data_IF_503055454393
#
_entry.id   IF_503055454393
#
_cell.length_a   1.000
_cell.length_b   1.000
_cell.length_c   1.000
_cell.angle_alpha   90.00
_cell.angle_beta   90.00
_cell.angle_gamma   90.00
#
_symmetry.space_group_name_H-M   'P 1'
#
loop_
_entity.id
_entity.type
_entity.pdbx_description
1 polymer ?
#
# COMPACT_ATOMS: atom_id res chain seq x y z
N UNK A 1 -79.19 -4.00 -17.65
CA UNK A 1 -78.86 -5.00 -16.55
C UNK A 1 -77.33 -4.90 -17.20
N UNK A 2 -76.50 -4.23 -16.51
CA UNK A 2 -75.61 -4.70 -15.35
C UNK A 2 -74.09 -5.62 -16.00
N UNK A 3 -73.17 -4.77 -15.85
CA UNK A 3 -72.01 -5.18 -15.57
C UNK A 3 -70.96 -6.21 -16.38
N UNK A 4 -69.53 -5.70 -16.85
CA UNK A 4 -68.17 -4.60 -15.60
C UNK A 4 -67.19 -4.56 -16.68
N UNK A 5 -66.74 -3.54 -16.49
CA UNK A 5 -65.38 -3.01 -16.75
C UNK A 5 -64.28 -4.68 -16.83
N UNK A 6 -63.35 -4.63 -17.93
CA UNK A 6 -61.72 -4.17 -17.20
C UNK A 6 -60.75 -4.35 -18.36
N UNK A 7 -60.18 -3.10 -18.68
CA UNK A 7 -59.26 -2.74 -19.55
C UNK A 7 -58.43 -3.29 -19.00
N UNK A 8 -56.91 -4.22 -19.46
CA UNK A 8 -56.01 -4.37 -18.58
C UNK A 8 -55.32 -4.20 -20.23
N UNK A 9 -54.70 -2.89 -19.77
CA UNK A 9 -53.01 -2.46 -20.96
C UNK A 9 -52.15 -3.04 -19.90
N UNK A 10 -51.57 -3.95 -20.43
CA UNK A 10 -50.37 -4.85 -19.90
C UNK A 10 -49.34 -4.20 -20.58
N UNK A 11 -48.31 -3.21 -20.08
CA UNK A 11 -47.80 -2.24 -20.04
C UNK A 11 -46.41 -2.90 -19.28
N UNK A 12 -45.80 -3.87 -19.85
CA UNK A 12 -44.24 -4.06 -18.90
C UNK A 12 -43.38 -2.98 -19.72
N UNK A 13 -43.50 -1.82 -18.66
CA UNK A 13 -42.35 -1.33 -18.36
C UNK A 13 -41.27 -2.16 -17.30
N UNK A 14 -40.65 -3.14 -18.22
CA UNK A 14 -39.26 -3.75 -17.51
C UNK A 14 -38.64 -2.49 -17.86
N UNK A 15 -37.98 -1.67 -16.48
CA UNK A 15 -37.73 -1.22 -15.58
C UNK A 15 -35.90 -2.13 -16.44
N UNK A 16 -35.30 -1.36 -17.45
CA UNK A 16 -33.99 -1.74 -17.54
C UNK A 16 -33.15 -1.39 -15.96
N UNK A 17 -32.66 -2.83 -15.48
CA UNK A 17 -31.87 -2.49 -14.51
C UNK A 17 -30.58 -1.66 -14.98
N UNK A 18 -30.98 -0.35 -14.18
CA UNK A 18 -29.76 0.33 -14.19
C UNK A 18 -28.53 -0.61 -14.63
N UNK A 19 -27.43 -0.91 -15.47
CA UNK A 19 -26.33 -1.18 -15.39
C UNK A 19 -24.97 -0.30 -14.90
N UNK A 20 -25.55 0.40 -14.43
CA UNK A 20 -24.67 1.14 -13.53
C UNK A 20 -24.05 0.24 -12.47
N UNK A 21 -23.75 -0.25 -12.43
CA UNK A 21 -22.89 -1.01 -11.42
C UNK A 21 -21.75 -0.77 -11.90
N UNK A 22 -20.92 0.21 -11.68
CA UNK A 22 -19.26 0.36 -11.37
C UNK A 22 -19.14 -0.43 -9.79
N UNK A 23 -19.64 -1.01 -9.26
CA UNK A 23 -18.91 -2.29 -7.90
C UNK A 23 -17.58 -3.02 -9.10
N UNK A 24 -17.06 -2.89 -9.87
CA UNK A 24 -15.80 -3.13 -10.07
C UNK A 24 -14.92 -3.11 -9.12
N UNK A 25 -15.19 -3.73 -8.29
CA UNK A 25 -14.18 -3.63 -6.56
C UNK A 25 -12.88 -3.41 -7.11
N UNK A 26 -12.20 -1.94 -7.13
CA UNK A 26 -11.09 -1.48 -6.34
C UNK A 26 -11.15 -2.23 -5.16
N UNK A 27 -10.86 -3.20 -4.56
CA UNK A 27 -10.06 -3.48 -3.42
C UNK A 27 -9.29 -2.70 -3.39
N UNK A 28 -8.94 -0.94 -2.29
CA UNK A 28 -8.46 0.05 -1.93
C UNK A 28 -6.91 -1.05 -1.07
N UNK A 29 -5.97 -0.81 -2.06
CA UNK A 29 -5.10 -1.21 -2.11
C UNK A 29 -4.58 -1.48 -0.23
N UNK A 30 -4.49 -0.34 0.24
CA UNK A 30 -4.85 -0.44 1.95
C UNK A 30 -5.47 -1.44 2.32
N UNK A 31 -6.62 -2.04 1.84
CA UNK A 31 -7.08 -3.54 2.53
C UNK A 31 -6.60 -4.79 1.90
N UNK A 32 -5.62 -4.49 1.23
CA UNK A 32 -4.99 -5.68 0.59
C UNK A 32 -3.44 -5.82 1.01
N UNK A 33 -3.10 -4.12 1.40
CA UNK A 33 -1.42 -4.88 2.21
C UNK A 33 -1.56 -4.79 4.07
N UNK A 34 -2.74 -4.18 4.37
CA UNK A 34 -2.72 -4.77 5.62
C UNK A 34 -2.41 -6.07 6.07
N UNK A 35 -2.13 -6.05 7.40
CA UNK A 35 -1.15 -7.55 7.63
C UNK A 35 0.23 -7.02 7.60
N UNK A 36 0.98 -8.50 8.28
CA UNK A 36 2.47 -8.57 8.69
C UNK A 36 2.84 -9.34 8.11
N UNK A 37 4.28 -8.75 6.94
CA UNK A 37 4.58 -9.01 5.91
C UNK A 37 5.86 -9.59 6.12
N UNK A 38 6.45 -10.77 5.71
CA UNK A 38 7.86 -11.15 6.22
C UNK A 38 8.83 -10.90 4.98
N UNK A 39 10.12 -11.28 4.98
CA UNK A 39 11.06 -11.51 3.95
C UNK A 39 10.81 -13.33 3.78
N UNK A 40 10.30 -13.47 2.49
CA UNK A 40 10.13 -14.44 2.31
C UNK A 40 11.94 -15.69 2.60
N UNK A 41 11.73 -16.80 3.14
CA UNK A 41 12.33 -17.40 4.15
C UNK A 41 13.08 -18.56 3.16
N UNK A 42 13.71 -19.02 1.86
CA UNK A 42 13.61 -20.28 1.28
C UNK A 42 15.20 -20.91 1.31
N UNK A 43 16.01 -20.59 2.41
CA UNK A 43 17.48 -20.94 2.93
C UNK A 43 18.13 -19.39 2.17
N UNK A 44 18.96 -18.73 2.54
CA UNK A 44 20.25 -18.11 2.13
C UNK A 44 20.49 -18.30 3.67
N UNK A 45 21.50 -18.93 3.97
CA UNK A 45 22.98 -19.06 5.23
C UNK A 45 23.51 -17.90 4.71
N UNK A 46 23.40 -16.32 5.39
CA UNK A 46 23.90 -15.28 6.30
C UNK A 46 23.56 -14.96 7.83
N UNK A 47 24.24 -15.95 8.55
CA UNK A 47 24.05 -15.41 10.12
C UNK A 47 24.06 -14.72 10.45
N UNK A 48 24.21 -13.34 9.91
CA UNK A 48 24.57 -11.82 10.66
C UNK A 48 23.10 -11.18 10.48
N UNK A 49 22.03 -11.36 9.89
CA UNK A 49 21.15 -10.32 10.06
C UNK A 49 19.75 -10.74 10.43
N UNK A 50 19.82 -11.41 11.81
CA UNK A 50 18.53 -11.43 12.79
C UNK A 50 17.38 -10.68 12.91
N UNK A 51 17.63 -9.64 12.65
CA UNK A 51 16.66 -8.16 13.31
C UNK A 51 15.80 -7.68 11.59
N UNK A 52 15.94 -8.11 10.45
CA UNK A 52 15.79 -7.62 9.15
C UNK A 52 14.68 -8.40 9.15
N UNK A 53 13.38 -8.12 9.50
CA UNK A 53 12.15 -9.20 9.10
C UNK A 53 10.91 -8.76 8.84
N UNK A 54 10.52 -8.01 9.24
CA UNK A 54 8.83 -8.05 8.43
C UNK A 54 8.86 -6.14 8.41
N UNK A 55 7.26 -5.98 7.95
CA UNK A 55 6.62 -4.77 7.62
C UNK A 55 5.29 -4.88 7.97
N UNK A 56 4.60 -4.48 9.13
CA UNK A 56 3.59 -4.51 9.78
C UNK A 56 2.76 -3.04 8.77
N UNK A 57 1.86 -3.06 8.44
CA UNK A 57 0.13 -2.42 8.22
C UNK A 57 -0.75 -2.88 9.00
N UNK A 58 -1.48 -1.70 10.03
CA UNK A 58 -2.32 -1.58 10.68
C UNK A 58 -3.78 -1.22 9.64
N UNK A 59 -4.99 -1.77 10.19
CA UNK A 59 -5.94 -1.36 10.04
C UNK A 59 -6.34 -0.17 10.25
N UNK A 60 -5.65 0.75 11.02
CA UNK A 60 -5.93 2.02 11.58
C UNK A 60 -5.10 3.04 11.07
N UNK A 61 -4.39 2.64 9.88
CA UNK A 61 -3.61 3.55 9.13
C UNK A 61 -2.40 3.82 9.81
N UNK A 62 -1.77 2.88 10.96
CA UNK A 62 -0.55 2.97 11.28
C UNK A 62 0.69 1.94 10.57
N UNK A 63 1.87 2.05 10.67
CA UNK A 63 2.66 0.95 10.73
C UNK A 63 3.78 0.95 11.28
N UNK A 64 4.53 -0.46 11.34
CA UNK A 64 5.88 -0.80 11.73
C UNK A 64 7.01 -1.48 10.75
N UNK A 65 7.92 -0.75 10.31
CA UNK A 65 9.09 -1.36 9.49
C UNK A 65 10.42 -1.41 10.03
N UNK A 66 10.98 -2.04 10.71
CA UNK A 66 11.83 -1.78 12.09
C UNK A 66 12.90 -1.29 11.27
N UNK A 67 13.23 -1.98 9.68
CA UNK A 67 14.29 -1.45 8.80
C UNK A 67 14.33 -0.88 7.87
N UNK A 68 12.71 0.21 7.94
CA UNK A 68 12.26 0.94 7.04
C UNK A 68 11.53 -0.09 5.54
N UNK A 69 10.90 0.45 4.79
CA UNK A 69 10.19 0.04 3.67
C UNK A 69 11.03 -0.47 2.49
N UNK A 70 12.44 -0.04 2.24
CA UNK A 70 13.02 -0.10 1.05
C UNK A 70 13.49 0.87 0.80
N UNK A 71 15.01 0.67 0.27
CA UNK A 71 16.09 1.87 0.54
C UNK A 71 17.12 1.58 1.91
N UNK A 72 17.70 2.48 2.37
CA UNK A 72 19.07 2.43 3.48
C UNK A 72 17.90 2.34 4.68
N UNK A 73 18.82 1.42 5.72
CA UNK A 73 18.20 1.18 6.95
C UNK A 73 17.63 1.83 7.58
N UNK A 74 16.26 1.90 8.64
CA UNK A 74 15.63 3.02 9.09
C UNK A 74 15.31 1.81 10.47
N UNK A 75 16.50 1.99 11.47
CA UNK A 75 16.16 1.29 12.41
C UNK A 75 15.04 1.56 13.18
N UNK A 76 14.06 0.82 14.06
CA UNK A 76 12.95 1.21 14.93
C UNK A 76 11.90 1.86 14.26
N UNK A 77 11.85 1.64 12.55
CA UNK A 77 11.01 3.39 11.85
C UNK A 77 9.53 2.62 12.23
N UNK A 78 8.74 3.60 12.82
CA UNK A 78 6.88 3.36 12.64
C UNK A 78 6.29 4.83 12.81
N UNK A 79 4.93 4.42 12.21
CA UNK A 79 4.43 5.78 12.12
C UNK A 79 2.82 5.63 11.62
N UNK A 80 2.64 6.45 10.60
CA UNK A 80 1.61 6.60 9.68
C UNK A 80 1.65 6.65 8.46
N UNK A 81 0.85 5.75 7.66
CA UNK A 81 1.28 5.09 6.28
C UNK A 81 -0.18 5.81 5.19
N UNK A 82 -0.11 5.73 4.14
CA UNK A 82 -1.20 6.47 3.23
C UNK A 82 -0.83 5.66 1.66
N UNK A 83 -1.81 5.39 1.52
CA UNK A 83 -1.70 4.90 -0.35
C UNK A 83 -3.08 5.22 -1.00
N UNK A 84 -2.53 5.69 -2.20
CA UNK A 84 -3.07 6.01 -3.35
C UNK A 84 -2.84 4.96 -4.51
N UNK A 85 -3.68 4.36 -5.61
CA UNK A 85 -3.50 3.02 -6.45
C UNK A 85 -2.14 2.06 -5.75
N UNK A 86 -0.94 2.32 -6.66
CA UNK A 86 -0.23 0.94 -6.02
C UNK A 86 0.92 2.01 -5.01
N UNK A 87 0.83 3.17 -4.64
CA UNK A 87 1.69 3.73 -4.48
C UNK A 87 1.29 3.83 -2.31
N UNK A 88 2.60 3.61 -1.49
CA UNK A 88 2.76 4.00 -0.03
C UNK A 88 3.12 5.09 -0.10
N UNK A 89 2.97 6.00 0.94
CA UNK A 89 3.90 7.20 0.95
C UNK A 89 3.59 6.78 3.31
N UNK A 90 4.72 6.92 3.49
CA UNK A 90 5.17 6.62 5.23
C UNK A 90 5.90 7.42 5.53
N UNK A 91 5.29 8.67 6.90
CA UNK A 91 5.62 9.64 8.03
C UNK A 91 5.99 8.63 9.62
N UNK A 92 6.87 8.51 9.71
CA UNK A 92 7.24 7.88 10.92
C UNK A 92 8.71 8.70 11.45
N UNK A 93 8.52 8.05 12.80
CA UNK A 93 9.94 8.22 13.71
C UNK A 93 11.12 6.86 13.55
N UNK A 94 12.33 6.91 13.27
CA UNK A 94 13.39 6.05 12.96
C UNK A 94 14.53 6.63 13.29
N UNK A 95 16.05 5.52 13.26
CA UNK A 95 17.05 5.78 13.84
C UNK A 95 17.71 5.12 14.60
N UNK A 96 19.12 4.54 15.06
CA UNK A 96 19.54 3.77 15.98
C UNK A 96 19.98 4.96 17.44
N UNK A 97 19.54 4.43 18.39
CA UNK A 97 20.98 5.20 19.61
C UNK A 97 19.57 6.63 19.99
N UNK A 98 19.03 6.80 20.15
CA UNK A 98 17.56 7.42 20.68
C UNK A 98 17.42 9.02 20.16
N UNK A 99 18.02 9.06 18.96
CA UNK A 99 17.67 10.20 18.48
C UNK A 99 16.75 10.00 17.02
N UNK A 100 15.91 9.88 17.83
CA UNK A 100 14.72 9.72 16.92
C UNK A 100 14.15 10.84 16.09
N UNK A 101 14.82 10.39 14.24
CA UNK A 101 14.14 11.60 13.43
C UNK A 101 13.12 11.10 12.48
N UNK A 102 11.98 12.23 12.70
CA UNK A 102 11.07 11.87 11.75
C UNK A 102 11.82 11.92 10.03
N UNK A 103 11.31 10.75 9.31
CA UNK A 103 11.63 9.99 8.33
C UNK A 103 9.99 10.27 7.44
N UNK A 104 10.21 10.61 6.13
CA UNK A 104 8.90 10.19 5.05
C UNK A 104 9.24 9.32 3.81
N UNK A 105 8.94 8.28 3.57
CA UNK A 105 9.39 7.56 2.50
C UNK A 105 8.13 7.33 1.32
N UNK A 106 8.71 7.01 0.53
CA UNK A 106 7.48 6.56 -0.51
C UNK A 106 7.59 5.58 -1.32
N UNK A 107 6.69 4.49 -1.76
CA UNK A 107 7.04 3.37 -2.46
C UNK A 107 6.51 2.86 -3.34
N UNK A 108 6.45 2.55 -4.42
CA UNK A 108 5.52 1.56 -5.06
C UNK A 108 5.16 0.19 -5.05
N UNK A 109 4.00 -0.30 -4.40
CA UNK A 109 4.14 -1.49 -4.46
C UNK A 109 3.18 -2.66 -5.02
N UNK A 110 3.65 -3.80 -5.48
CA UNK A 110 3.01 -4.37 -6.04
C UNK A 110 2.44 -5.84 -5.47
N UNK A 111 1.32 -6.43 -5.33
CA UNK A 111 1.06 -7.69 -5.07
C UNK A 111 1.26 -8.93 -6.44
N UNK A 112 1.98 -9.60 -5.63
CA UNK A 112 2.13 -11.29 -6.60
C UNK A 112 1.59 -11.93 -6.17
N UNK A 113 0.62 -13.52 -6.41
CA UNK A 113 0.06 -14.65 -5.77
C UNK A 113 1.25 -15.54 -6.38
N UNK A 114 2.13 -15.96 -5.35
CA UNK A 114 3.03 -17.41 -5.23
C UNK A 114 2.27 -18.05 -5.43
N UNK A 115 2.86 -19.22 -6.36
CA UNK A 115 2.45 -20.59 -6.23
C UNK A 115 3.17 -21.68 -5.56
N UNK A 116 4.43 -21.57 -4.94
CA UNK A 116 5.29 -22.68 -4.48
C UNK A 116 6.37 -21.60 -3.84
N UNK A 117 6.01 -21.82 -2.47
CA UNK A 117 4.94 -22.16 -1.48
C UNK A 117 3.60 -21.13 -1.98
N UNK A 118 2.43 -20.96 -2.28
CA UNK A 118 1.67 -20.39 -2.26
C UNK A 118 0.99 -19.43 -1.23
N UNK A 119 1.36 -18.50 -1.49
CA UNK A 119 1.01 -17.78 -0.37
C UNK A 119 0.96 -15.89 -1.33
N UNK A 120 0.35 -14.87 -0.75
CA UNK A 120 0.55 -13.55 -1.54
C UNK A 120 1.93 -12.87 -0.92
N UNK A 121 2.72 -12.50 -2.44
CA UNK A 121 3.81 -11.80 -2.07
C UNK A 121 3.59 -10.27 -2.42
N UNK A 122 4.36 -9.43 -1.68
CA UNK A 122 4.60 -8.24 -1.91
C UNK A 122 6.06 -7.39 -2.26
N UNK A 123 5.65 -7.19 -3.07
CA UNK A 123 6.93 -6.58 -4.00
C UNK A 123 6.97 -4.98 -3.50
N UNK A 124 7.90 -4.24 -2.80
CA UNK A 124 7.83 -2.97 -2.58
C UNK A 124 9.59 -2.34 -2.98
N UNK A 125 9.08 -1.33 -3.82
CA UNK A 125 10.08 -0.16 -4.80
C UNK A 125 10.53 0.93 -4.16
N UNK A 126 11.41 1.43 -3.77
CA UNK A 126 11.44 2.31 -3.17
C UNK A 126 11.02 3.59 -4.33
N UNK A 127 9.96 4.59 -3.85
CA UNK A 127 10.81 6.07 -4.76
C UNK A 127 11.84 7.08 -4.53
N UNK A 128 12.50 7.22 -5.13
CA UNK A 128 13.93 7.57 -4.92
C UNK A 128 13.59 9.21 -4.15
N UNK A 129 13.86 9.62 -3.16
CA UNK A 129 13.61 11.54 -2.42
C UNK A 129 13.99 12.84 -3.08
N UNK A 130 15.04 12.30 -4.06
CA UNK A 130 15.09 13.01 -5.45
C UNK A 130 13.75 13.34 -6.26
N UNK A 131 13.80 12.06 -6.66
CA UNK A 131 12.30 12.37 -7.38
C UNK A 131 10.77 12.91 -7.00
N UNK A 132 11.02 12.56 -5.47
CA UNK A 132 9.78 13.28 -4.61
C UNK A 132 10.10 14.81 -4.96
N UNK A 133 11.43 15.33 -4.76
CA UNK A 133 11.95 17.00 -4.74
C UNK A 133 11.51 17.27 -6.18
N UNK A 134 11.37 16.47 -7.11
CA UNK A 134 10.82 17.16 -8.65
C UNK A 134 9.42 17.02 -8.96
N UNK A 135 8.39 16.99 -7.74
CA UNK A 135 7.38 16.80 -7.83
C UNK A 135 6.85 17.85 -7.07
N UNK A 136 7.98 18.45 -6.82
CA UNK A 136 7.61 20.54 -5.91
C UNK A 136 8.01 20.15 -4.29
N UNK A 137 8.53 18.90 -3.41
CA UNK A 137 8.59 19.09 -1.90
C UNK A 137 10.25 18.61 -1.52
N UNK A 138 10.81 19.65 -1.96
CA UNK A 138 11.94 20.19 -1.13
C UNK A 138 12.73 19.58 -0.21
N UNK A 139 11.66 19.89 0.87
CA UNK A 139 11.99 18.94 2.15
C UNK A 139 11.16 17.57 2.26
N UNK A 140 11.17 16.49 1.89
CA UNK A 140 10.70 15.54 1.84
C UNK A 140 10.41 15.29 3.36
N UNK A 141 11.12 15.37 4.33
CA UNK A 141 11.05 14.86 5.99
C UNK A 141 10.35 15.47 6.65
N UNK A 142 10.22 16.59 6.36
CA UNK A 142 9.18 18.03 6.56
C UNK A 142 7.75 17.77 5.79
N UNK A 143 7.25 16.67 4.83
CA UNK A 143 6.53 17.09 4.37
C UNK A 143 5.17 16.39 5.86
N UNK A 144 3.72 17.34 5.38
CA UNK A 144 2.60 17.22 6.39
C UNK A 144 2.21 16.20 5.59
N UNK A 145 1.05 15.53 6.36
CA UNK A 145 0.15 14.80 5.84
C UNK A 145 -0.77 14.57 4.81
N UNK A 146 -0.85 16.03 4.74
CA UNK A 146 -1.56 17.09 3.46
C UNK A 146 -1.03 16.70 1.96
N UNK A 147 0.58 17.00 2.09
CA UNK A 147 1.37 16.29 1.25
C UNK A 147 1.96 15.54 1.08
N UNK A 148 1.64 14.85 1.61
CA UNK A 148 2.03 12.90 1.52
C UNK A 148 0.71 12.47 0.66
N UNK A 149 -0.35 13.58 0.90
CA UNK A 149 -1.62 12.54 -0.13
C UNK A 149 -1.45 13.20 -1.38
N UNK A 150 -0.67 14.74 -1.33
CA UNK A 150 -1.16 15.24 -3.17
C UNK A 150 0.21 14.38 -3.83
N UNK A 151 1.53 14.54 -3.53
CA UNK A 151 2.66 13.67 -3.59
C UNK A 151 2.35 12.13 -4.43
N UNK A 152 1.27 11.27 -3.33
CA UNK A 152 0.47 10.38 -3.63
C UNK A 152 -0.42 10.46 -4.94
N UNK A 153 -1.01 11.21 -5.07
CA UNK A 153 -1.91 11.34 -6.10
C UNK A 153 -1.26 12.26 -7.79
N UNK A 154 0.10 12.56 -7.31
CA UNK A 154 0.51 13.11 -8.40
C UNK A 154 1.90 11.53 -8.85
N UNK A 155 2.08 10.67 -7.86
CA UNK A 155 2.35 9.41 -8.39
C UNK A 155 1.47 8.68 -9.42
N UNK A 156 0.38 8.34 -8.90
CA UNK A 156 -0.67 7.59 -9.04
C UNK A 156 -1.38 8.15 -10.64
N UNK A 157 -1.22 9.57 -10.81
CA UNK A 157 -1.33 9.81 -12.37
C UNK A 157 -0.32 10.13 -12.95
N UNK A 158 0.56 8.94 -13.04
CA UNK A 158 2.04 9.32 -13.96
C UNK A 158 2.36 7.53 -13.96
N UNK A 159 3.02 7.79 -15.11
CA UNK A 159 4.03 6.60 -15.67
C UNK A 159 5.45 7.10 -14.78
N UNK A 160 6.10 6.10 -13.62
CA UNK A 160 7.62 6.58 -13.39
C UNK A 160 8.21 5.52 -14.13
N UNK A 161 9.38 6.13 -14.83
CA UNK A 161 10.66 5.44 -14.96
C UNK A 161 11.72 5.35 -13.90
N UNK A 162 12.94 4.73 -14.78
CA UNK A 162 13.24 4.41 -13.75
C UNK A 162 14.24 5.21 -12.74
N UNK A 163 14.68 6.07 -13.24
CA UNK A 163 14.95 7.12 -12.74
C UNK A 163 14.09 7.47 -11.36
N UNK A 164 12.94 7.34 -11.16
CA UNK A 164 12.10 7.65 -10.19
C UNK A 164 12.35 6.34 -9.10
N UNK A 165 12.81 5.02 -9.51
CA UNK A 165 12.87 3.61 -8.41
C UNK A 165 14.39 3.80 -8.06
N UNK A 166 13.90 3.26 -6.61
CA UNK A 166 15.43 2.99 -6.28
C UNK A 166 15.57 1.09 -5.70
N UNK A 167 16.31 1.33 -4.43
CA UNK A 167 15.66 -0.63 -4.06
C UNK A 167 14.96 -1.03 -4.02
N UNK A 168 15.14 -2.60 -4.28
CA UNK A 168 13.20 -3.44 -4.21
C UNK A 168 13.50 -4.53 -3.26
N UNK A 169 12.66 -4.65 -2.44
CA UNK A 169 12.35 -5.63 -1.33
C UNK A 169 11.22 -6.32 -1.37
N UNK A 170 11.02 -7.83 -1.14
CA UNK A 170 10.10 -8.27 -1.65
C UNK A 170 9.85 -9.38 -0.18
N UNK A 171 8.30 -9.26 0.22
CA UNK A 171 8.03 -9.80 1.22
C UNK A 171 7.02 -11.29 1.28
N UNK A 172 6.58 -11.85 2.20
CA UNK A 172 5.39 -13.05 1.78
C UNK A 172 4.21 -12.61 2.91
N UNK A 173 3.38 -12.28 2.80
CA UNK A 173 1.93 -12.09 3.39
C UNK A 173 2.12 -12.96 4.95
N UNK A 174 2.08 -13.36 5.98
CA UNK A 174 2.01 -14.14 7.17
C UNK A 174 0.61 -13.81 7.59
N UNK A 175 -0.74 -14.40 8.05
CA UNK A 175 -1.74 -14.88 8.58
C UNK A 175 -1.96 -14.65 9.85
N UNK A 176 -0.84 -15.14 10.57
CA UNK A 176 -0.23 -14.75 11.75
C UNK A 176 0.85 -14.15 12.37
N UNK A 177 0.33 -13.30 13.29
CA UNK A 177 1.38 -12.77 13.93
C UNK A 177 2.45 -13.31 14.35
N UNK A 178 4.19 -13.38 14.19
CA UNK A 178 4.44 -14.52 14.82
C UNK A 178 4.60 -13.55 16.12
N UNK A 179 4.63 -14.73 17.32
CA UNK A 179 4.75 -14.77 18.32
C UNK A 179 6.05 -14.52 18.78
N UNK A 180 7.03 -13.30 18.66
CA UNK A 180 7.92 -12.98 19.27
C UNK A 180 8.09 -12.59 20.78
#
# INVERSE_FOLDING_TARGET
>A
MRHLSFLFSFLLLLSGCDSNNPTSSTRSLERLIVGTWVVPTTSFVIEEFEDWRHIIFSPDGTFSAPWGLAGPPLPEFKGNFWSNGNYVGTKGVGGAEGEGRTYVQFAHVELTQWTDPEALGLQVTQILPEYIVTLGYNDVDEMSSGDIQKALDKLNDRTLGSEAMGDVRVFQKVERQPQF
#
